data_IF_998087489487
#
_entry.id   IF_998087489487
#
_cell.length_a   1.000
_cell.length_b   1.000
_cell.length_c   1.000
_cell.angle_alpha   90.00
_cell.angle_beta   90.00
_cell.angle_gamma   90.00
#
_symmetry.space_group_name_H-M   'P 1'
#
loop_
_entity.id
_entity.type
_entity.pdbx_description
1 polymer ?
#
# COMPACT_ATOMS: atom_id res chain seq x y z
N UNK A 1 7.92 27.41 -7.88
CA UNK A 1 8.31 25.46 -7.79
C UNK A 1 6.93 26.36 -8.73
N UNK A 2 7.32 25.37 -10.31
CA UNK A 2 6.08 25.37 -11.44
C UNK A 2 6.09 23.58 -11.21
N UNK A 3 4.69 23.12 -10.67
CA UNK A 3 4.36 21.93 -11.57
C UNK A 3 3.38 21.93 -12.39
N UNK A 4 3.45 21.12 -13.60
CA UNK A 4 2.66 20.42 -14.68
C UNK A 4 2.11 19.09 -14.31
N UNK A 5 1.04 18.63 -14.50
CA UNK A 5 -0.40 17.91 -13.93
C UNK A 5 0.65 16.89 -15.30
N UNK A 6 1.23 15.57 -15.06
CA UNK A 6 1.26 14.63 -16.28
C UNK A 6 0.16 14.15 -16.62
N UNK A 7 0.24 13.37 -18.24
CA UNK A 7 -0.61 12.49 -18.68
C UNK A 7 -0.12 11.07 -19.10
N UNK A 8 -0.35 10.62 -17.53
CA UNK A 8 0.31 9.35 -17.57
C UNK A 8 -0.55 8.32 -18.86
N UNK A 9 -1.45 8.56 -19.11
CA UNK A 9 -1.89 7.53 -20.52
C UNK A 9 -2.55 5.79 -19.82
N UNK A 10 -2.59 5.66 -18.53
CA UNK A 10 -2.81 4.65 -18.26
C UNK A 10 -3.85 4.09 -17.76
N UNK A 11 -4.84 4.89 -16.94
CA UNK A 11 -6.30 4.70 -16.38
C UNK A 11 -6.97 5.55 -17.31
N UNK A 12 -8.50 4.52 -17.44
CA UNK A 12 -9.31 5.97 -18.01
C UNK A 12 -10.26 6.03 -17.23
N UNK A 13 -10.86 7.54 -17.73
CA UNK A 13 -11.77 8.03 -16.29
C UNK A 13 -12.32 8.94 -17.96
N UNK A 14 -13.67 8.76 -17.78
CA UNK A 14 -14.85 9.68 -18.29
C UNK A 14 -14.10 9.67 -20.12
N UNK A 15 -13.82 8.46 -20.18
CA UNK A 15 -13.70 8.53 -21.65
C UNK A 15 -12.00 9.07 -22.54
N UNK A 16 -11.61 8.96 -21.37
CA UNK A 16 -9.94 9.67 -21.65
C UNK A 16 -8.76 9.21 -20.93
N UNK A 17 -7.87 9.04 -21.30
CA UNK A 17 -6.77 8.36 -20.56
C UNK A 17 -5.26 9.77 -20.11
N UNK A 18 -6.05 10.80 -20.66
CA UNK A 18 -5.15 12.00 -20.59
C UNK A 18 -5.19 12.36 -18.82
N UNK A 19 -4.80 11.79 -17.86
CA UNK A 19 -4.31 12.13 -16.86
C UNK A 19 -4.02 11.28 -15.80
N UNK A 20 -3.55 11.86 -14.58
CA UNK A 20 -2.54 11.37 -14.00
C UNK A 20 -3.14 9.74 -12.99
N UNK A 21 -3.75 9.42 -12.94
CA UNK A 21 -4.59 8.28 -12.40
C UNK A 21 -3.68 7.35 -12.08
N UNK A 22 -2.84 6.56 -11.51
CA UNK A 22 -1.93 5.20 -11.01
C UNK A 22 -2.28 4.04 -11.17
N UNK A 23 -3.69 4.02 -10.41
CA UNK A 23 -4.54 2.76 -10.30
C UNK A 23 -5.86 2.70 -9.95
N UNK A 24 -6.90 1.96 -10.15
CA UNK A 24 -7.79 1.55 -9.44
C UNK A 24 -8.30 0.51 -9.28
N UNK A 25 -8.55 0.52 -7.90
CA UNK A 25 -9.51 -0.53 -7.46
C UNK A 25 -8.49 -0.94 -5.58
N UNK A 26 -7.55 -0.44 -6.02
CA UNK A 26 -7.07 -0.28 -4.21
C UNK A 26 -7.67 0.96 -3.39
N UNK A 27 -8.16 0.09 -2.17
CA UNK A 27 -8.78 1.25 -1.53
C UNK A 27 -7.83 1.47 -0.43
N UNK A 28 -7.39 2.80 -0.16
CA UNK A 28 -6.61 3.52 1.44
C UNK A 28 -5.15 2.73 0.91
N UNK A 29 -4.65 3.16 -0.17
CA UNK A 29 -3.42 2.44 -0.79
C UNK A 29 -2.00 3.73 0.09
N UNK A 30 -1.33 3.31 0.98
CA UNK A 30 -0.17 3.80 1.41
C UNK A 30 1.04 3.25 0.59
N UNK A 31 1.65 4.08 0.28
CA UNK A 31 3.09 3.71 -0.34
C UNK A 31 4.25 4.20 0.21
N UNK A 32 5.25 3.10 0.85
CA UNK A 32 6.75 3.58 0.98
C UNK A 32 7.60 3.72 0.27
N UNK A 33 8.47 4.24 -0.17
CA UNK A 33 9.76 4.06 -1.24
C UNK A 33 10.99 3.43 0.08
N UNK A 34 11.59 2.36 -0.10
CA UNK A 34 12.28 1.82 0.60
C UNK A 34 13.66 1.67 -0.35
N UNK A 35 14.43 2.49 -0.15
CA UNK A 35 15.97 2.77 -0.25
C UNK A 35 17.30 1.21 -0.26
N UNK A 36 16.97 0.30 1.03
CA UNK A 36 17.63 -0.27 0.97
C UNK A 36 17.57 -1.86 0.48
N UNK A 37 16.11 -2.02 0.58
CA UNK A 37 15.90 -3.42 -0.23
C UNK A 37 16.28 -3.04 -1.71
N UNK A 38 17.78 -4.33 -1.53
CA UNK A 38 18.66 -4.61 -2.33
C UNK A 38 18.10 -5.32 -3.83
N UNK A 39 16.33 -5.60 -3.86
CA UNK A 39 15.90 -5.60 -5.22
C UNK A 39 15.34 -4.26 -5.54
N UNK A 40 15.82 -3.98 -6.48
CA UNK A 40 15.12 -2.70 -7.38
C UNK A 40 13.50 -2.86 -7.82
N UNK A 41 13.32 -4.00 -7.75
CA UNK A 41 11.89 -4.64 -7.80
C UNK A 41 11.03 -3.69 -7.24
N UNK A 42 11.31 -3.96 -5.76
CA UNK A 42 10.85 -3.75 -4.37
C UNK A 42 10.88 -2.40 -3.99
N UNK A 43 11.45 -1.39 -4.40
CA UNK A 43 12.20 -0.40 -4.17
C UNK A 43 10.69 0.41 -3.65
N UNK A 44 9.32 0.53 -4.41
CA UNK A 44 7.82 1.30 -3.71
C UNK A 44 7.19 0.00 -3.37
N UNK A 45 6.51 -0.37 -1.96
CA UNK A 45 6.05 -1.06 -0.90
C UNK A 45 4.58 -0.34 -0.69
N UNK A 46 3.85 -1.49 -1.30
CA UNK A 46 2.40 -0.62 -0.99
C UNK A 46 1.49 -1.65 -0.14
N UNK A 47 0.73 -0.89 0.69
CA UNK A 47 -0.39 -1.73 1.88
C UNK A 47 -1.64 -1.26 1.39
N UNK A 48 -2.64 -2.18 1.11
CA UNK A 48 -4.07 -1.53 0.92
C UNK A 48 -4.79 -2.24 1.13
N UNK A 49 -6.12 -2.18 1.01
CA UNK A 49 -7.29 -3.20 1.16
C UNK A 49 -7.90 -3.06 -0.14
N UNK A 50 -8.33 -4.89 -1.37
CA UNK A 50 -9.09 -4.91 -1.72
C UNK A 50 -9.99 -5.93 -1.39
N UNK A 51 -9.93 -6.96 -1.46
CA UNK A 51 -10.69 -8.43 -1.20
C UNK A 51 -10.48 -8.18 0.16
N UNK A 52 -9.01 -8.36 0.68
CA UNK A 52 -8.19 -8.50 1.54
C UNK A 52 -7.36 -7.29 1.97
N UNK A 53 -6.76 -7.12 2.92
CA UNK A 53 -5.74 -6.28 3.09
C UNK A 53 -4.93 -6.85 2.21
N UNK A 54 -3.90 -6.47 1.75
CA UNK A 54 -2.23 -6.86 0.96
C UNK A 54 -1.41 -5.75 0.60
N UNK A 55 -0.54 -6.38 0.25
CA UNK A 55 0.85 -5.35 0.03
C UNK A 55 0.97 -5.71 -1.49
N UNK A 56 1.58 -4.68 -2.26
CA UNK A 56 2.14 -4.87 -3.69
C UNK A 56 3.62 -3.66 -3.75
N UNK A 57 4.29 -4.54 -4.90
CA UNK A 57 5.78 -4.05 -5.02
C UNK A 57 5.77 -3.21 -6.29
N UNK A 58 6.02 -2.08 -7.12
CA UNK A 58 6.69 -1.81 -7.65
C UNK A 58 8.55 -1.09 -7.64
N UNK A 59 8.94 -1.02 -9.24
CA UNK A 59 10.26 -0.32 -9.06
C UNK A 59 10.05 1.32 -9.23
N UNK A 60 8.76 1.97 -9.93
CA UNK A 60 8.77 3.32 -10.25
C UNK A 60 7.60 3.85 -8.99
N UNK A 61 7.18 2.90 -8.37
CA UNK A 61 5.53 4.00 -7.56
C UNK A 61 4.63 3.85 -8.82
N UNK A 62 4.56 3.67 -9.49
CA UNK A 62 3.54 3.79 -11.05
C UNK A 62 3.09 2.44 -11.72
N UNK A 63 3.91 1.59 -11.59
CA UNK A 63 3.25 0.25 -11.97
C UNK A 63 3.77 -0.78 -11.42
N UNK A 64 2.79 -1.34 -10.75
CA UNK A 64 2.59 -2.14 -9.19
C UNK A 64 2.70 -3.89 -10.15
N UNK A 65 3.01 -4.24 -9.73
CA UNK A 65 2.99 -5.94 -9.75
C UNK A 65 2.05 -6.71 -8.89
N UNK A 66 1.68 -7.92 -9.17
CA UNK A 66 0.79 -8.61 -8.76
C UNK A 66 0.36 -8.55 -7.18
N UNK A 67 -0.74 -8.49 -6.45
CA UNK A 67 -1.14 -8.35 -5.76
C UNK A 67 -0.31 -9.50 -4.53
N UNK A 68 -0.16 -9.22 -3.30
CA UNK A 68 0.41 -10.74 -2.51
C UNK A 68 -0.72 -10.66 -1.29
N UNK A 69 -1.59 -11.21 -0.66
CA UNK A 69 -2.93 -10.99 0.10
C UNK A 69 -2.17 -11.56 1.25
N UNK A 70 -2.68 -10.71 2.67
CA UNK A 70 -1.97 -11.09 3.99
C UNK A 70 -3.72 -10.88 4.67
N UNK A 71 -4.28 -11.81 4.24
CA UNK A 71 -5.49 -12.58 5.35
C UNK A 71 -5.53 -12.33 6.57
N UNK A 72 -4.14 -12.58 7.50
CA UNK A 72 -3.74 -12.51 8.85
C UNK A 72 -4.17 -10.80 9.55
N UNK A 73 -3.98 -10.15 9.12
CA UNK A 73 -3.93 -8.89 9.27
C UNK A 73 -5.00 -8.06 8.66
N UNK A 74 -6.39 -8.61 8.06
CA UNK A 74 -7.22 -8.24 7.66
C UNK A 74 -7.89 -7.72 9.02
N UNK A 75 -8.15 -6.47 9.18
CA UNK A 75 -8.89 -5.73 10.02
C UNK A 75 -10.77 -6.04 9.90
N UNK A 76 -11.43 -6.41 11.21
CA UNK A 76 -12.71 -6.53 10.95
C UNK A 76 -13.47 -6.07 12.00
N UNK A 77 -13.97 -4.87 11.90
CA UNK A 77 -14.68 -4.77 11.04
C UNK A 77 -13.68 -2.99 10.33
N UNK A 78 -13.28 -3.46 9.07
CA UNK A 78 -12.35 -2.61 8.60
C UNK A 78 -12.92 -1.13 8.24
N UNK A 79 -12.10 -0.18 8.83
CA UNK A 79 -12.66 1.37 8.16
C UNK A 79 -11.77 1.67 6.55
N UNK A 80 -12.44 2.91 6.59
CA UNK A 80 -12.48 3.48 5.08
C UNK A 80 -10.92 4.17 4.96
N UNK A 81 -9.89 4.32 6.07
CA UNK A 81 -8.67 5.31 6.02
C UNK A 81 -7.64 4.46 5.28
N UNK A 82 -6.91 5.17 5.09
CA UNK A 82 -5.73 4.60 4.33
C UNK A 82 -4.73 3.93 5.16
N UNK A 83 -4.19 2.88 4.74
CA UNK A 83 -3.45 1.87 5.34
C UNK A 83 -1.67 2.46 5.13
N UNK A 84 -1.06 2.37 6.88
CA UNK A 84 0.73 3.07 5.79
C UNK A 84 1.35 1.77 6.38
N UNK A 85 2.61 1.95 5.89
CA UNK A 85 3.88 0.91 6.32
C UNK A 85 4.95 1.43 6.24
N UNK A 86 6.03 1.46 6.87
CA UNK A 86 7.12 1.82 6.77
C UNK A 86 7.87 0.80 7.59
N UNK A 87 9.86 0.61 7.28
CA UNK A 87 10.08 -0.02 8.46
C UNK A 87 10.76 1.11 9.24
N UNK A 88 11.09 -0.44 10.26
CA UNK A 88 11.72 0.25 11.74
C UNK A 88 12.70 -0.43 11.99
N UNK A 89 13.83 0.31 11.97
CA UNK A 89 15.02 -0.54 12.05
C UNK A 89 16.13 -1.07 13.16
N UNK A 90 15.02 -0.40 14.67
CA UNK A 90 15.45 -1.13 15.55
C UNK A 90 14.75 -2.35 15.91
N UNK A 91 13.55 -2.70 15.05
CA UNK A 91 12.86 -3.92 15.08
C UNK A 91 13.13 -5.01 13.77
N UNK A 92 13.82 -4.06 12.89
CA UNK A 92 14.15 -4.84 11.64
C UNK A 92 13.22 -5.89 10.64
N UNK A 93 12.45 -4.73 10.92
CA UNK A 93 10.83 -5.40 10.51
C UNK A 93 10.34 -4.34 9.54
N UNK A 94 8.82 -4.23 8.95
CA UNK A 94 8.28 -3.57 8.13
C UNK A 94 6.93 -3.53 9.51
N UNK A 95 6.30 -2.11 9.56
CA UNK A 95 5.38 -2.12 10.36
C UNK A 95 4.72 -1.21 9.94
N UNK A 96 3.00 -2.08 9.25
CA UNK A 96 1.68 -1.52 9.44
C UNK A 96 1.06 -0.73 10.17
N UNK A 97 0.44 0.63 9.83
CA UNK A 97 -0.63 0.85 10.37
C UNK A 97 -1.68 1.06 9.91
N UNK A 98 -2.73 0.05 10.58
CA UNK A 98 -3.93 -0.06 10.21
C UNK A 98 -5.09 0.41 11.06
N UNK A 99 -5.88 0.83 10.58
CA UNK A 99 -7.21 1.75 11.73
C UNK A 99 -8.09 0.53 11.96
N UNK A 100 -8.57 0.27 12.88
CA UNK A 100 -9.43 -0.85 13.22
C UNK A 100 -10.87 0.06 13.31
N UNK A 101 -12.25 -0.34 13.13
CA UNK A 101 -13.23 0.57 13.73
C UNK A 101 -13.50 -0.47 14.50
N UNK A 102 -13.33 -0.25 15.67
CA UNK A 102 -13.89 -0.93 17.13
C UNK A 102 -14.13 0.02 18.65
N UNK A 103 -14.84 -0.15 19.22
CA UNK A 103 -15.37 0.66 20.39
C UNK A 103 -14.26 -0.54 21.38
N UNK A 104 -12.73 0.12 21.78
CA UNK A 104 -11.51 -0.20 22.43
C UNK A 104 -10.77 -1.08 21.72
N UNK A 105 -9.02 -0.56 21.79
CA UNK A 105 -8.31 -0.81 21.43
C UNK A 105 -7.67 -2.14 21.83
N UNK A 106 -7.61 -3.21 20.59
CA UNK A 106 -6.35 -4.66 20.84
C UNK A 106 -5.38 -4.34 19.82
N UNK A 107 -4.50 -4.16 20.76
CA UNK A 107 -3.20 -4.42 20.85
C UNK A 107 -2.58 -6.31 19.87
N UNK A 108 -2.77 -6.92 18.44
CA UNK A 108 -2.58 -7.79 18.05
C UNK A 108 -1.72 -7.90 17.95
N UNK A 109 -0.26 -8.89 18.56
CA UNK A 109 0.99 -9.43 18.15
C UNK A 109 0.59 -9.81 16.53
N UNK A 110 1.57 -9.81 16.01
CA UNK A 110 1.99 -10.52 14.84
C UNK A 110 3.09 -11.52 15.62
N UNK A 111 2.85 -12.81 15.28
CA UNK A 111 4.06 -13.82 15.29
C UNK A 111 4.40 -14.53 14.26
N UNK A 112 5.74 -14.35 14.63
CA UNK A 112 6.25 -14.73 13.25
C UNK A 112 6.67 -16.28 13.31
N UNK A 113 5.63 -17.09 12.88
CA UNK A 113 6.50 -18.30 12.57
C UNK A 113 7.84 -18.24 11.03
N UNK A 114 8.76 -18.86 12.20
CA UNK A 114 10.12 -18.58 11.56
C UNK A 114 9.77 -19.60 10.17
#
# INVERSE_FOLDING_TARGET
>A
IHWEKPELGMVEFEGSKQNNIVWRGPHGAGVFKDLRDPDQARRYKTLFKRKKISVGFSADGIHWGPQIMCPEIDPKPADGTHYNVLWVPELGEYVGFIRFRGREGRRTPVEKNG
#
